data_IF_254707506797
#
_entry.id   IF_254707506797
#
_cell.length_a   1.000
_cell.length_b   1.000
_cell.length_c   1.000
_cell.angle_alpha   90.00
_cell.angle_beta   90.00
_cell.angle_gamma   90.00
#
_symmetry.space_group_name_H-M   'P 1'
#
loop_
_entity.id
_entity.type
_entity.pdbx_description
1 polymer ?
#
# COMPACT_ATOMS: atom_id res chain seq x y z
N UNK A 1 -0.82 16.76 -6.88
CA UNK A 1 -2.29 16.38 -6.39
C UNK A 1 -1.76 15.57 -5.15
N UNK A 2 -2.29 15.62 -3.89
CA UNK A 2 -2.75 15.24 -2.60
C UNK A 2 -3.21 14.18 -2.40
N UNK A 3 -2.53 13.21 -1.69
CA UNK A 3 -3.27 12.12 -0.72
C UNK A 3 -3.15 11.93 0.54
N UNK A 4 -4.06 12.30 1.66
CA UNK A 4 -4.06 12.14 2.76
C UNK A 4 -4.03 10.79 3.64
N UNK A 5 -3.33 10.12 4.11
CA UNK A 5 -3.93 9.26 5.17
C UNK A 5 -4.17 7.77 4.60
N UNK A 6 -3.51 7.21 3.09
CA UNK A 6 -3.34 5.95 2.46
C UNK A 6 -2.98 5.44 3.35
N UNK A 7 -4.21 4.44 3.77
CA UNK A 7 -4.12 3.10 3.94
C UNK A 7 -4.32 1.93 3.06
N UNK A 8 -3.54 0.65 3.29
CA UNK A 8 -3.80 -0.56 2.36
C UNK A 8 -3.98 -1.84 3.33
N UNK A 9 -4.92 -2.80 3.27
CA UNK A 9 -4.98 -3.42 4.03
C UNK A 9 -5.21 -4.88 2.96
N UNK A 10 -4.35 -6.27 3.00
CA UNK A 10 -4.95 -7.38 2.38
C UNK A 10 -5.35 -8.60 3.33
N UNK A 11 -6.39 -9.35 2.58
CA UNK A 11 -6.16 -10.58 3.45
C UNK A 11 -5.18 -11.43 3.87
N UNK A 12 -4.74 -11.96 4.84
CA UNK A 12 -3.26 -12.47 5.39
C UNK A 12 -4.15 -14.11 4.47
N UNK A 13 -2.89 -14.33 3.81
CA UNK A 13 -2.72 -15.93 3.29
C UNK A 13 -2.07 -16.75 4.64
N UNK A 14 -2.59 -16.54 5.79
CA UNK A 14 -2.11 -17.12 6.48
C UNK A 14 -3.60 -18.27 7.10
N UNK A 15 -3.15 -19.93 7.60
CA UNK A 15 -3.97 -20.46 8.11
C UNK A 15 -4.79 -20.04 9.14
N UNK A 16 -4.65 -18.90 9.93
CA UNK A 16 -5.31 -18.40 10.76
C UNK A 16 -6.47 -17.62 10.24
N UNK A 17 -6.54 -17.17 8.98
CA UNK A 17 -7.39 -15.60 8.71
C UNK A 17 -6.87 -14.60 9.49
N UNK A 18 -7.08 -13.42 9.08
CA UNK A 18 -6.91 -12.01 9.31
C UNK A 18 -6.35 -10.82 8.12
N UNK A 19 -6.24 -9.50 8.29
CA UNK A 19 -5.61 -9.28 7.63
C UNK A 19 -4.58 -8.35 7.59
N UNK A 20 -3.78 -8.17 7.01
CA UNK A 20 -2.16 -7.53 7.19
C UNK A 20 -2.26 -6.00 6.35
N UNK A 21 -2.11 -4.98 7.28
CA UNK A 21 -1.83 -3.20 6.74
C UNK A 21 -0.64 -3.67 6.17
N UNK A 22 -0.44 -3.38 5.17
CA UNK A 22 0.80 -3.22 4.01
C UNK A 22 1.01 -1.96 4.46
N UNK A 23 -0.16 -0.71 4.21
CA UNK A 23 0.22 0.78 4.41
C UNK A 23 -0.60 1.44 5.45
N UNK A 24 0.26 2.48 6.23
CA UNK A 24 -0.48 2.67 7.46
C UNK A 24 -0.44 4.60 7.18
N UNK A 25 -1.58 4.87 7.04
CA UNK A 25 -1.56 6.32 6.97
C UNK A 25 -0.66 7.05 6.19
N UNK A 26 -0.23 6.97 4.94
CA UNK A 26 1.04 7.48 4.67
C UNK A 26 0.26 8.59 3.75
N UNK A 27 1.15 10.15 3.91
CA UNK A 27 1.02 11.20 3.15
C UNK A 27 1.58 11.50 1.82
N UNK A 28 0.96 11.50 0.66
CA UNK A 28 1.87 11.47 -0.35
C UNK A 28 1.53 12.98 -1.50
N UNK A 29 2.39 13.41 -2.01
CA UNK A 29 2.42 14.49 -2.75
C UNK A 29 2.64 14.30 -4.29
N UNK A 30 2.08 14.33 -5.19
CA UNK A 30 3.01 14.02 -6.50
C UNK A 30 2.00 15.10 -7.25
N UNK A 31 3.36 16.05 -8.01
CA UNK A 31 3.64 16.55 -8.99
C UNK A 31 3.51 16.66 -10.41
N UNK A 32 3.09 17.38 -10.92
CA UNK A 32 2.85 16.59 -12.43
C UNK A 32 4.33 16.54 -13.52
N UNK A 33 4.11 15.14 -13.91
CA UNK A 33 5.05 14.20 -14.47
C UNK A 33 6.10 13.39 -13.42
N UNK A 34 5.57 13.33 -11.97
CA UNK A 34 5.88 12.21 -11.33
C UNK A 34 5.70 11.22 -11.42
N UNK A 35 6.14 10.15 -10.82
CA UNK A 35 5.79 8.93 -11.13
C UNK A 35 6.28 8.23 -9.34
N UNK A 36 5.07 7.38 -8.78
CA UNK A 36 5.67 6.70 -7.43
C UNK A 36 5.39 5.10 -7.75
N UNK A 37 6.58 4.57 -7.22
CA UNK A 37 6.46 3.36 -7.64
C UNK A 37 6.34 2.97 -5.89
N UNK A 38 5.24 1.40 -5.39
CA UNK A 38 5.60 0.91 -4.58
C UNK A 38 6.12 -0.45 -4.45
N UNK A 39 7.29 -0.35 -3.32
CA UNK A 39 8.16 -1.08 -3.33
C UNK A 39 8.15 -2.40 -2.09
N UNK A 40 8.15 -3.59 -2.01
CA UNK A 40 8.37 -4.36 -1.37
C UNK A 40 8.58 -5.81 -1.90
N UNK A 41 8.22 -6.63 -0.58
CA UNK A 41 8.33 -8.51 -1.00
C UNK A 41 7.57 -8.99 -2.08
N UNK A 42 8.16 -9.39 -2.78
CA UNK A 42 6.69 -10.02 -3.71
C UNK A 42 5.78 -10.72 -2.65
N UNK A 43 4.56 -10.98 -3.23
CA UNK A 43 3.07 -10.85 -2.42
C UNK A 43 3.14 -10.12 -1.77
N UNK A 44 3.47 -9.07 -1.44
CA UNK A 44 3.29 -8.04 -0.35
C UNK A 44 1.81 -6.82 -1.01
N UNK A 45 1.26 -7.66 -1.95
CA UNK A 45 0.11 -6.59 -2.54
C UNK A 45 -0.07 -5.42 -3.11
N UNK A 46 1.42 -5.24 -3.69
CA UNK A 46 2.22 -3.58 -4.75
C UNK A 46 1.44 -3.39 -6.38
N UNK A 47 0.98 -4.80 -6.55
CA UNK A 47 0.48 -4.62 -7.65
C UNK A 47 -1.36 -4.97 -8.35
N UNK A 48 -1.82 -5.54 -6.90
CA UNK A 48 -2.97 -5.51 -6.52
C UNK A 48 -3.64 -4.50 -5.69
#
# INVERSE_FOLDING_TARGET
MQLHGVGKSFPAQTSGGGEVCILKGIDLRLERGERIAILGPSGCGKST
#
